data_IF_100353842102
#
_entry.id   IF_100353842102
#
_cell.length_a   1.000
_cell.length_b   1.000
_cell.length_c   1.000
_cell.angle_alpha   90.00
_cell.angle_beta   90.00
_cell.angle_gamma   90.00
#
_symmetry.space_group_name_H-M   'P 1'
#
loop_
_entity.id
_entity.type
_entity.pdbx_description
1 polymer ?
#
# COMPACT_ATOMS: atom_id res chain seq x y z
N UNK A 1 42.14 15.02 -73.88
CA UNK A 1 41.20 15.09 -72.55
C UNK A 1 40.53 16.56 -72.40
N UNK A 2 39.37 16.77 -72.34
CA UNK A 2 38.89 17.92 -71.98
C UNK A 2 38.44 18.18 -70.73
N UNK A 3 39.51 19.24 -70.28
CA UNK A 3 39.25 20.00 -68.52
C UNK A 3 38.05 20.79 -68.69
N UNK A 4 37.15 21.13 -67.52
CA UNK A 4 36.33 21.36 -67.90
C UNK A 4 35.83 21.72 -66.51
N UNK A 5 35.81 23.29 -66.21
CA UNK A 5 35.71 24.04 -64.28
C UNK A 5 33.62 24.10 -64.45
N UNK A 6 33.63 23.98 -65.35
CA UNK A 6 31.83 23.96 -64.97
C UNK A 6 31.25 23.47 -66.39
N UNK A 7 29.99 22.97 -66.26
CA UNK A 7 28.80 22.93 -67.22
C UNK A 7 27.97 23.39 -66.59
N UNK A 8 26.76 24.18 -67.67
CA UNK A 8 25.64 25.09 -67.58
C UNK A 8 24.84 24.36 -68.61
N UNK A 9 23.49 23.58 -67.85
CA UNK A 9 22.74 22.98 -68.17
C UNK A 9 20.94 23.62 -68.12
N UNK A 10 20.53 24.66 -68.92
CA UNK A 10 19.31 25.48 -67.83
C UNK A 10 19.99 26.28 -66.71
N UNK A 11 19.07 25.77 -65.44
CA UNK A 11 19.30 26.48 -64.22
C UNK A 11 19.88 25.53 -63.50
N UNK A 12 20.40 24.34 -63.86
CA UNK A 12 21.01 23.12 -63.44
C UNK A 12 22.75 24.10 -63.75
N UNK A 13 24.23 23.68 -62.86
CA UNK A 13 25.01 23.77 -62.94
C UNK A 13 26.11 22.62 -61.97
N UNK A 14 26.88 22.51 -62.65
CA UNK A 14 28.09 21.07 -62.30
C UNK A 14 29.07 21.49 -62.01
N UNK A 15 29.89 22.04 -61.30
CA UNK A 15 31.25 22.33 -61.14
C UNK A 15 32.43 21.75 -59.90
N UNK A 16 33.13 22.30 -59.60
CA UNK A 16 34.35 21.83 -58.93
C UNK A 16 33.88 21.67 -57.16
N UNK A 17 32.58 22.22 -56.95
CA UNK A 17 31.82 22.45 -55.97
C UNK A 17 30.17 21.14 -55.66
N UNK A 18 30.13 20.66 -56.80
CA UNK A 18 29.10 19.94 -56.81
C UNK A 18 27.90 19.98 -57.87
N UNK A 19 26.55 19.22 -57.73
CA UNK A 19 25.75 20.03 -58.94
C UNK A 19 24.51 20.70 -58.16
N UNK A 20 24.59 22.08 -58.58
CA UNK A 20 23.09 23.36 -58.37
C UNK A 20 22.78 23.72 -59.36
N UNK A 21 21.11 23.42 -58.83
CA UNK A 21 19.75 23.98 -59.40
C UNK A 21 19.65 24.96 -58.57
N UNK A 22 19.94 26.40 -59.45
CA UNK A 22 19.26 27.97 -58.87
C UNK A 22 17.19 27.51 -58.50
N UNK A 23 18.23 28.42 -57.72
CA UNK A 23 16.56 28.24 -56.32
C UNK A 23 15.91 26.58 -56.40
N UNK A 24 16.93 25.97 -56.36
CA UNK A 24 16.52 24.71 -56.08
C UNK A 24 17.04 23.40 -55.69
N UNK A 25 17.09 22.23 -55.20
CA UNK A 25 17.83 21.59 -54.80
C UNK A 25 19.23 21.69 -55.46
N UNK A 26 20.53 21.34 -54.42
CA UNK A 26 21.51 20.99 -54.61
C UNK A 26 22.44 19.56 -54.12
N UNK A 27 23.56 19.29 -54.61
CA UNK A 27 24.28 18.26 -54.35
C UNK A 27 26.09 18.33 -54.43
N UNK A 28 26.48 18.83 -52.86
CA UNK A 28 27.93 19.48 -52.82
C UNK A 28 29.07 18.65 -52.36
N UNK A 29 30.20 18.68 -51.74
CA UNK A 29 30.88 18.14 -51.20
C UNK A 29 30.56 18.89 -49.97
N UNK A 30 29.71 19.28 -49.45
CA UNK A 30 28.91 20.01 -48.27
C UNK A 30 27.94 18.82 -47.67
N UNK A 31 27.09 17.53 -48.94
CA UNK A 31 25.67 17.44 -48.35
C UNK A 31 25.07 17.56 -49.34
N UNK A 32 23.70 17.48 -49.19
CA UNK A 32 22.74 17.24 -50.15
C UNK A 32 21.94 18.81 -49.21
N UNK A 33 21.30 19.57 -49.82
CA UNK A 33 19.77 20.54 -49.86
C UNK A 33 18.79 20.26 -50.76
N UNK A 34 17.80 20.12 -49.87
CA UNK A 34 16.61 19.45 -50.68
C UNK A 34 15.70 20.79 -51.10
N UNK A 35 16.48 22.41 -50.99
CA UNK A 35 15.82 23.76 -51.16
C UNK A 35 14.52 24.31 -50.93
N UNK A 36 14.20 23.57 -50.13
CA UNK A 36 12.79 23.60 -49.24
C UNK A 36 11.57 22.55 -49.55
N UNK A 37 11.93 21.12 -50.85
CA UNK A 37 11.22 20.63 -51.52
C UNK A 37 10.70 19.77 -50.92
N UNK A 38 9.87 18.13 -50.80
CA UNK A 38 9.71 17.40 -50.20
C UNK A 38 10.57 16.40 -50.90
N UNK A 39 11.07 15.28 -49.79
CA UNK A 39 11.84 14.22 -50.51
C UNK A 39 10.49 13.42 -50.73
N UNK A 40 11.06 12.61 -52.19
CA UNK A 40 9.78 11.51 -52.50
C UNK A 40 10.50 10.02 -52.63
N UNK A 41 9.96 9.00 -52.49
CA UNK A 41 9.99 7.67 -52.53
C UNK A 41 11.20 7.45 -51.65
N UNK A 42 11.66 7.82 -50.24
CA UNK A 42 12.54 7.46 -49.10
C UNK A 42 11.90 5.90 -48.95
N UNK A 43 12.80 4.83 -48.79
CA UNK A 43 12.15 3.55 -48.45
C UNK A 43 12.33 4.03 -46.78
N UNK A 44 11.79 2.81 -45.88
CA UNK A 44 12.40 2.57 -44.42
C UNK A 44 13.11 2.32 -43.83
N UNK A 45 13.79 3.43 -43.29
CA UNK A 45 15.09 3.56 -42.61
C UNK A 45 15.42 2.50 -41.89
N UNK A 46 16.72 1.51 -41.91
CA UNK A 46 17.01 0.52 -41.21
C UNK A 46 17.95 0.57 -40.35
N UNK A 47 18.86 1.06 -40.24
CA UNK A 47 19.99 1.63 -39.99
C UNK A 47 20.09 3.19 -39.40
N UNK A 48 21.24 2.74 -38.42
CA UNK A 48 21.10 4.05 -37.44
C UNK A 48 21.19 5.44 -38.15
N UNK A 49 21.69 5.66 -39.43
CA UNK A 49 22.29 7.00 -39.95
C UNK A 49 21.15 6.56 -41.58
N UNK A 50 20.21 5.65 -41.53
CA UNK A 50 19.24 6.07 -42.47
C UNK A 50 18.27 7.36 -42.35
N UNK A 51 17.76 7.81 -43.48
CA UNK A 51 16.64 9.01 -43.63
C UNK A 51 15.19 8.46 -43.32
N UNK A 52 14.65 8.66 -42.56
CA UNK A 52 13.19 8.05 -42.04
C UNK A 52 12.04 8.59 -43.11
N UNK A 53 11.10 8.05 -43.29
CA UNK A 53 10.16 8.70 -43.75
C UNK A 53 8.74 9.01 -43.24
N UNK A 54 7.77 9.83 -43.46
CA UNK A 54 6.66 9.86 -42.87
C UNK A 54 5.77 8.85 -42.02
N UNK A 55 5.76 7.73 -42.95
CA UNK A 55 4.64 6.54 -42.28
C UNK A 55 5.18 6.61 -41.15
N UNK A 56 7.20 6.26 -41.03
CA UNK A 56 7.43 5.63 -39.94
C UNK A 56 7.52 6.79 -38.45
N UNK A 57 7.25 7.82 -38.74
CA UNK A 57 7.06 8.68 -37.85
C UNK A 57 5.40 8.63 -37.42
N UNK A 58 4.68 8.62 -38.83
CA UNK A 58 3.32 8.33 -38.10
C UNK A 58 2.81 6.59 -37.28
N UNK A 59 3.71 6.34 -37.46
CA UNK A 59 3.29 4.88 -36.76
C UNK A 59 4.00 4.56 -35.43
N UNK A 60 4.90 5.82 -34.90
CA UNK A 60 5.59 5.88 -33.72
C UNK A 60 4.47 7.08 -32.82
N UNK A 61 3.91 7.88 -33.67
CA UNK A 61 3.09 9.32 -33.21
C UNK A 61 1.41 7.96 -33.19
N UNK A 62 1.13 7.28 -33.88
CA UNK A 62 0.12 6.21 -33.65
C UNK A 62 0.38 5.47 -31.97
N UNK A 63 1.82 4.83 -31.88
CA UNK A 63 1.68 4.44 -30.46
C UNK A 63 1.86 5.23 -29.57
N UNK A 64 2.55 6.21 -29.58
CA UNK A 64 2.87 7.75 -28.21
C UNK A 64 1.32 7.74 -28.12
N UNK A 65 0.67 8.44 -29.54
CA UNK A 65 -0.28 8.89 -29.09
C UNK A 65 -1.86 8.02 -28.62
N UNK A 66 -1.33 6.71 -28.64
CA UNK A 66 -2.13 5.67 -27.59
C UNK A 66 -2.28 5.66 -26.10
N UNK A 67 -1.36 6.53 -25.88
CA UNK A 67 -0.89 6.51 -24.29
C UNK A 67 -0.60 5.24 -23.87
N UNK A 68 -0.91 4.87 -22.02
CA UNK A 68 -1.11 3.74 -21.30
C UNK A 68 -2.17 3.68 -20.73
N UNK A 69 -2.88 2.43 -20.61
CA UNK A 69 -4.02 2.12 -19.54
C UNK A 69 -4.24 2.64 -18.24
N UNK A 70 -5.29 3.24 -17.80
CA UNK A 70 -5.02 3.10 -16.16
C UNK A 70 -6.58 2.28 -15.76
N UNK A 71 -6.10 1.71 -15.21
CA UNK A 71 -7.53 0.29 -14.86
C UNK A 71 -7.52 0.40 -12.69
N UNK A 72 -8.54 0.33 -12.24
CA UNK A 72 -8.26 0.51 -10.90
C UNK A 72 -9.53 -0.61 -10.54
N UNK A 73 -9.15 -1.70 -9.51
CA UNK A 73 -10.00 -2.75 -8.88
C UNK A 73 -10.59 -3.97 -10.09
N UNK A 74 -9.98 -4.03 -11.49
CA UNK A 74 -10.74 -4.92 -12.38
C UNK A 74 -11.78 -3.82 -12.90
N UNK A 75 -11.86 -2.67 -13.06
CA UNK A 75 -12.71 -2.11 -13.61
C UNK A 75 -12.48 -1.99 -15.08
N UNK A 76 -13.01 -0.56 -15.73
CA UNK A 76 -12.68 -0.55 -17.27
C UNK A 76 -11.17 -0.08 -17.35
N UNK A 77 -10.89 0.13 -18.57
CA UNK A 77 -9.31 1.15 -18.74
C UNK A 77 -9.80 1.93 -19.29
N UNK A 78 -9.06 3.33 -18.51
CA UNK A 78 -9.00 4.34 -18.77
C UNK A 78 -7.66 5.20 -19.74
N UNK A 79 -7.75 5.86 -20.98
CA UNK A 79 -6.38 5.68 -21.87
C UNK A 79 -5.90 7.08 -21.28
N UNK A 80 -4.31 6.77 -20.76
CA UNK A 80 -3.97 8.06 -20.25
C UNK A 80 -2.91 8.60 -21.87
N UNK A 81 -3.31 9.54 -22.10
CA UNK A 81 -2.45 9.93 -23.38
C UNK A 81 -1.17 10.40 -22.83
N UNK A 82 -0.43 11.17 -23.48
CA UNK A 82 0.71 12.20 -23.70
C UNK A 82 0.07 13.54 -23.20
N UNK A 83 0.30 14.32 -22.07
CA UNK A 83 -0.11 15.85 -21.67
C UNK A 83 -1.04 15.54 -20.51
N UNK A 84 -1.60 14.48 -20.90
CA UNK A 84 -3.08 14.08 -19.67
C UNK A 84 -2.05 13.96 -18.01
N UNK A 85 -2.44 14.29 -17.19
CA UNK A 85 -2.33 13.84 -15.86
C UNK A 85 -2.99 12.67 -14.97
N UNK A 86 -3.14 11.60 -14.37
CA UNK A 86 -2.98 11.13 -13.53
C UNK A 86 -3.31 11.78 -12.17
N UNK A 87 -4.01 12.02 -11.60
CA UNK A 87 -4.36 12.87 -10.39
C UNK A 87 -4.66 11.19 -9.11
N UNK A 88 -4.14 11.11 -8.23
CA UNK A 88 -3.95 10.60 -7.29
C UNK A 88 -4.19 11.19 -5.80
N UNK A 89 -5.32 11.26 -5.77
CA UNK A 89 -5.90 11.69 -4.72
C UNK A 89 -6.29 10.73 -3.11
N UNK A 90 -5.49 11.74 -2.11
CA UNK A 90 -5.82 10.91 -0.63
C UNK A 90 -7.32 10.84 -0.56
N UNK A 91 -7.60 9.65 0.03
CA UNK A 91 -9.05 9.46 0.71
C UNK A 91 -8.85 9.54 2.13
N UNK A 92 -9.91 9.88 3.48
CA UNK A 92 -10.16 9.71 4.75
C UNK A 92 -8.98 8.76 5.32
N UNK A 93 -8.91 8.19 5.37
CA UNK A 93 -8.00 6.75 5.70
C UNK A 93 -6.46 6.45 5.22
N UNK A 94 -6.18 7.47 4.32
CA UNK A 94 -5.09 6.80 3.15
C UNK A 94 -4.32 7.91 3.19
N UNK A 95 -3.24 8.42 3.74
CA UNK A 95 -2.82 9.60 3.54
C UNK A 95 -1.53 8.93 2.26
N UNK A 96 -1.64 9.82 0.89
CA UNK A 96 -0.81 10.31 -0.19
C UNK A 96 0.27 11.33 -0.02
N UNK A 97 1.26 10.84 -0.23
CA UNK A 97 2.41 11.94 -0.24
C UNK A 97 3.78 11.67 -1.65
N UNK A 98 4.05 12.94 -2.12
CA UNK A 98 5.28 12.20 -3.77
C UNK A 98 6.20 12.99 -3.17
N UNK A 99 7.77 12.57 -2.96
CA UNK A 99 8.67 12.99 -3.45
C UNK A 99 9.70 12.50 -4.28
N UNK A 100 10.05 13.58 -5.23
CA UNK A 100 10.17 13.04 -6.72
C UNK A 100 9.69 12.03 -7.34
N UNK A 101 10.00 10.73 -7.68
CA UNK A 101 9.58 9.84 -8.48
C UNK A 101 8.84 9.03 -7.43
N UNK A 102 8.60 9.07 -6.24
CA UNK A 102 8.47 8.12 -4.99
C UNK A 102 7.01 8.46 -5.04
N UNK A 103 6.01 7.80 -5.06
CA UNK A 103 4.47 7.96 -3.78
C UNK A 103 4.29 7.13 -2.73
N UNK A 104 4.31 7.93 -1.90
CA UNK A 104 4.32 7.12 -0.39
C UNK A 104 2.58 7.30 -0.42
N UNK A 105 2.26 5.72 0.09
CA UNK A 105 0.78 5.59 0.28
C UNK A 105 0.91 5.15 2.00
N UNK A 106 0.58 6.20 2.94
CA UNK A 106 0.23 5.34 4.43
C UNK A 106 -1.06 5.34 4.85
N UNK A 107 -1.60 4.42 5.95
CA UNK A 107 -2.40 4.94 6.61
C UNK A 107 -2.61 6.29 7.50
N UNK A 108 -3.30 6.94 7.18
CA UNK A 108 -3.43 8.44 7.90
C UNK A 108 -3.06 8.30 9.39
N UNK A 109 -2.45 8.80 9.95
CA UNK A 109 -1.93 8.91 11.19
C UNK A 109 -2.94 8.86 12.06
N UNK A 110 -4.47 9.07 11.43
CA UNK A 110 -5.32 8.78 12.27
C UNK A 110 -6.64 8.11 10.71
N UNK A 111 -7.10 7.31 11.45
CA UNK A 111 -7.97 6.05 10.49
C UNK A 111 -9.65 6.50 10.78
N UNK A 112 -9.97 6.00 10.31
CA UNK A 112 -11.45 6.46 10.43
C UNK A 112 -12.71 5.12 9.58
N UNK A 113 -12.85 4.13 10.39
CA UNK A 113 -13.68 2.98 9.52
C UNK A 113 -15.23 3.41 10.32
N UNK A 114 -16.28 3.08 9.36
CA UNK A 114 -17.62 3.13 9.87
C UNK A 114 -18.26 1.81 10.66
N UNK A 115 -17.49 0.64 10.14
CA UNK A 115 -17.76 -0.32 11.34
C UNK A 115 -15.97 -1.24 11.44
N UNK A 116 -15.58 -0.74 12.43
CA UNK A 116 -14.42 -1.75 12.53
C UNK A 116 -14.95 -2.62 13.74
N UNK A 117 -15.38 -4.08 13.41
CA UNK A 117 -15.59 -4.56 14.28
C UNK A 117 -14.88 -4.77 15.38
N UNK A 118 -14.96 -3.98 16.81
CA UNK A 118 -14.65 -3.98 17.53
C UNK A 118 -14.82 -2.67 18.79
N UNK A 119 -16.66 -3.35 19.18
CA UNK A 119 -17.20 -3.40 20.63
C UNK A 119 -16.60 -2.16 21.35
N UNK A 120 -17.03 -2.19 22.97
CA UNK A 120 -16.81 -1.24 24.15
C UNK A 120 -15.51 -1.51 24.39
N UNK A 121 -14.66 -1.90 23.50
CA UNK A 121 -13.20 -2.16 23.47
C UNK A 121 -12.17 -0.85 22.94
N UNK A 122 -11.45 -0.13 24.14
CA UNK A 122 -10.41 0.60 24.37
C UNK A 122 -9.03 0.41 23.88
N UNK A 123 -8.48 0.34 23.30
CA UNK A 123 -7.22 -0.01 22.94
C UNK A 123 -5.98 1.31 23.53
N UNK A 124 -5.42 1.60 25.08
CA UNK A 124 -4.96 2.56 25.47
C UNK A 124 -3.28 2.65 24.83
N UNK A 125 -2.72 3.71 24.09
CA UNK A 125 -1.64 3.57 23.51
C UNK A 125 -0.38 3.43 24.36
N UNK A 126 -0.96 4.58 25.76
CA UNK A 126 0.65 4.64 26.39
C UNK A 126 0.56 3.79 28.08
N UNK A 127 -1.13 3.15 28.25
CA UNK A 127 -1.08 1.90 29.19
C UNK A 127 -1.34 0.83 29.04
N UNK A 128 -1.32 0.80 27.88
CA UNK A 128 -1.72 -0.59 26.90
C UNK A 128 -3.01 -1.56 26.89
N UNK A 129 -4.06 -0.56 27.93
CA UNK A 129 -5.17 -1.13 28.71
C UNK A 129 -6.30 -1.43 27.49
N UNK A 130 -7.09 -2.53 27.60
CA UNK A 130 -8.33 -3.01 26.58
C UNK A 130 -9.12 -2.50 27.63
N UNK A 131 -10.04 -1.46 27.49
CA UNK A 131 -11.27 -1.92 28.60
C UNK A 131 -12.35 -1.50 28.39
N UNK A 132 -13.24 -1.40 29.26
CA UNK A 132 -15.20 -1.43 28.36
C UNK A 132 -15.18 -2.63 27.81
N UNK A 133 -14.49 -3.69 27.96
CA UNK A 133 -14.81 -5.21 27.35
C UNK A 133 -16.24 -5.44 28.42
N UNK A 134 -17.22 -5.91 28.31
CA UNK A 134 -18.57 -6.13 28.57
C UNK A 134 -18.08 -7.04 29.36
N UNK A 135 -19.09 -8.19 30.58
CA UNK A 135 -19.21 -9.23 30.93
C UNK A 135 -19.46 -10.29 29.76
N UNK A 136 -18.09 -11.02 29.53
CA UNK A 136 -18.34 -12.36 28.33
C UNK A 136 -19.34 -13.28 28.73
N UNK A 137 -20.18 -13.95 27.87
CA UNK A 137 -20.83 -14.82 28.39
C UNK A 137 -20.44 -16.04 29.33
N UNK A 138 -20.50 -16.10 30.24
CA UNK A 138 -19.85 -17.47 31.12
C UNK A 138 -20.25 -18.74 31.06
N UNK A 139 -19.99 -19.16 29.60
CA UNK A 139 -20.64 -20.49 28.82
C UNK A 139 -19.07 -21.04 28.50
N UNK A 140 -19.05 -22.83 28.07
CA UNK A 140 -18.03 -23.60 27.73
C UNK A 140 -17.67 -23.07 26.10
N UNK A 141 -18.60 -22.07 25.40
CA UNK A 141 -18.42 -21.82 24.21
C UNK A 141 -18.36 -20.14 23.63
N UNK A 142 -18.59 -19.34 24.79
CA UNK A 142 -18.34 -18.04 24.50
C UNK A 142 -17.20 -17.59 23.69
N UNK A 143 -17.35 -16.11 23.22
CA UNK A 143 -16.21 -15.19 22.43
C UNK A 143 -16.00 -14.30 23.29
N UNK A 144 -17.12 -13.65 23.57
CA UNK A 144 -16.64 -12.52 24.57
C UNK A 144 -15.68 -12.46 25.53
N UNK A 145 -14.96 -11.27 25.17
CA UNK A 145 -13.83 -10.80 25.99
C UNK A 145 -14.58 -11.07 27.86
N UNK A 146 -13.94 -11.44 28.47
CA UNK A 146 -14.11 -10.92 30.32
C UNK A 146 -13.58 -9.70 30.54
N UNK A 147 -14.37 -9.43 31.62
CA UNK A 147 -14.55 -7.87 32.06
C UNK A 147 -13.58 -8.45 33.24
N UNK A 148 -13.15 -7.53 33.73
CA UNK A 148 -12.48 -7.44 35.04
C UNK A 148 -12.93 -7.43 36.13
N UNK A 149 -15.06 -7.35 36.45
CA UNK A 149 -15.14 -7.51 37.41
C UNK A 149 -15.85 -9.21 37.87
N UNK A 150 -15.96 -10.07 36.13
CA UNK A 150 -16.29 -11.17 36.03
C UNK A 150 -14.64 -12.12 36.96
N UNK A 151 -13.68 -11.65 37.08
CA UNK A 151 -12.19 -12.03 37.62
C UNK A 151 -12.56 -11.76 39.30
N UNK A 152 -12.47 -10.47 39.70
CA UNK A 152 -12.97 -9.90 40.55
C UNK A 152 -13.91 -10.74 41.51
N UNK A 153 -14.78 -10.90 40.83
CA UNK A 153 -16.23 -12.00 41.72
C UNK A 153 -15.58 -13.19 42.06
N UNK A 154 -14.71 -14.13 41.29
CA UNK A 154 -14.16 -15.46 41.20
C UNK A 154 -12.89 -15.48 42.39
N UNK A 155 -12.54 -14.05 42.16
CA UNK A 155 -11.43 -14.36 43.28
C UNK A 155 -11.83 -13.91 44.84
N UNK A 156 -12.85 -13.45 45.41
CA UNK A 156 -13.55 -13.20 46.26
C UNK A 156 -14.07 -14.41 47.01
N UNK A 157 -14.29 -15.50 46.24
CA UNK A 157 -14.84 -16.61 46.51
C UNK A 157 -13.70 -17.44 47.06
N UNK A 158 -12.73 -17.50 46.57
CA UNK A 158 -11.15 -17.94 46.81
C UNK A 158 -11.01 -17.90 48.15
N UNK A 159 -11.17 -16.36 48.47
CA UNK A 159 -10.69 -15.84 49.72
C UNK A 159 -11.34 -15.78 50.69
N UNK A 160 -12.53 -16.44 50.55
CA UNK A 160 -13.67 -16.72 51.60
C UNK A 160 -13.46 -18.14 52.15
N UNK A 161 -12.77 -19.32 51.22
CA UNK A 161 -12.41 -20.41 51.24
C UNK A 161 -11.24 -20.68 52.16
N UNK A 162 -10.35 -20.13 51.55
CA UNK A 162 -9.45 -19.83 52.75
C UNK A 162 -9.43 -19.47 54.16
N UNK A 163 -10.60 -18.59 54.57
CA UNK A 163 -10.59 -18.34 55.43
C UNK A 163 -11.44 -19.40 56.21
N UNK A 164 -12.64 -20.05 55.61
CA UNK A 164 -12.99 -20.79 55.99
C UNK A 164 -12.53 -22.21 56.19
N UNK A 165 -11.58 -22.44 55.50
CA UNK A 165 -10.79 -24.15 55.66
C UNK A 165 -9.62 -23.77 57.24
N UNK A 166 -9.41 -22.71 57.55
CA UNK A 166 -8.14 -21.98 58.32
C UNK A 166 -9.10 -22.33 59.57
N UNK A 167 -10.44 -21.64 59.58
CA UNK A 167 -11.30 -21.52 60.50
C UNK A 167 -12.00 -23.07 61.48
N UNK A 168 -12.15 -23.81 60.16
CA UNK A 168 -12.66 -25.10 60.13
C UNK A 168 -11.47 -25.99 61.29
N UNK A 169 -10.08 -25.61 60.29
CA UNK A 169 -8.75 -26.12 61.01
C UNK A 169 -8.86 -25.96 62.64
N UNK A 170 -8.81 -24.44 62.80
CA UNK A 170 -8.80 -23.91 63.96
C UNK A 170 -10.06 -25.05 64.71
N UNK A 171 -11.33 -24.67 64.73
CA UNK A 171 -12.76 -25.45 65.35
C UNK A 171 -11.97 -27.31 65.90
N UNK A 172 -11.59 -27.89 64.30
CA UNK A 172 -11.26 -28.64 64.28
C UNK A 172 -10.14 -28.86 65.23
N UNK A 173 -9.41 -28.04 65.85
CA UNK A 173 -8.04 -28.30 66.64
C UNK A 173 -8.46 -27.90 68.00
N UNK A 174 -9.69 -27.05 68.35
CA UNK A 174 -10.25 -26.59 69.23
C UNK A 174 -10.98 -27.39 69.94
N UNK A 175 -11.73 -28.52 69.56
CA UNK A 175 -12.50 -29.23 70.29
C UNK A 175 -14.17 -29.15 70.33
N UNK A 176 -14.45 -29.82 71.00
CA UNK A 176 -16.00 -29.90 71.63
C UNK A 176 -15.93 -29.87 73.00
N UNK A 177 -16.27 -28.91 73.70
CA UNK A 177 -16.69 -29.08 74.92
C UNK A 177 -18.15 -30.09 75.52
N UNK A 178 -17.99 -30.39 76.59
CA UNK A 178 -18.79 -31.57 76.93
C UNK A 178 -18.61 -31.38 78.94
N UNK A 179 -20.31 -30.35 79.25
CA UNK A 179 -20.32 -31.00 80.84
C UNK A 179 -20.44 -32.14 81.21
N UNK A 180 -20.04 -32.69 81.86
CA UNK A 180 -19.82 -34.29 83.11
C UNK A 180 -20.41 -33.94 84.31
N UNK A 181 -21.13 -34.74 84.73
CA UNK A 181 -21.27 -34.68 86.87
C UNK A 181 -20.48 -34.18 87.46
N UNK A 182 -19.19 -34.15 86.78
CA UNK A 182 -17.61 -33.85 87.70
C UNK A 182 -16.99 -32.17 86.94
N UNK A 183 -17.83 -31.88 86.09
CA UNK A 183 -16.41 -30.84 85.37
C UNK A 183 -16.86 -30.77 83.89
N UNK A 184 -16.37 -29.91 82.58
CA UNK A 184 -16.12 -29.80 81.93
C UNK A 184 -15.18 -30.26 81.21
N UNK A 185 -15.06 -31.15 80.29
CA UNK A 185 -13.94 -31.26 79.28
C UNK A 185 -14.01 -31.18 77.82
N UNK A 186 -13.11 -30.97 77.15
CA UNK A 186 -12.83 -30.66 75.64
C UNK A 186 -12.18 -31.89 74.73
N UNK A 187 -13.18 -32.38 73.46
CA UNK A 187 -12.25 -33.41 72.86
C UNK A 187 -12.28 -33.12 71.52
N UNK A 188 -11.19 -33.04 70.81
CA UNK A 188 -10.72 -32.83 69.04
C UNK A 188 -11.72 -33.89 68.52
N UNK A 189 -11.80 -33.54 67.16
CA UNK A 189 -12.06 -35.11 66.47
C UNK A 189 -11.22 -35.67 66.07
N UNK A 190 -10.75 -36.72 66.08
CA UNK A 190 -10.28 -37.78 65.89
C UNK A 190 -9.39 -38.26 67.18
N UNK A 191 -9.92 -37.58 68.15
CA UNK A 191 -8.95 -38.08 69.26
C UNK A 191 -9.65 -38.35 70.01
N UNK A 192 -8.89 -40.24 70.23
CA UNK A 192 -9.72 -41.35 70.68
C UNK A 192 -9.37 -42.26 72.17
N UNK A 193 -8.57 -41.37 72.99
CA UNK A 193 -8.48 -41.46 74.42
C UNK A 193 -8.73 -40.48 75.15
#
# INVERSE_FOLDING_TARGET
NLDVTSVKAGNSVINNDGLHITDGPSVTSGGIDAGNNIIRNVADGANETDAVNKRQFDTLSGIVGKGWGLQVNSGETEAIVPGETVNFTEGDNIKITRSGKTLNIATARRVDFERATVGDITLDQATGKITGVADGELSADSKDAVSGHQLFATNQNVARNTRDIAANKALLNNGMNFAGNKGSFNRRLGEVT
#
